data_IF_395841505684
#
_entry.id   IF_395841505684
#
_cell.length_a   1.000
_cell.length_b   1.000
_cell.length_c   1.000
_cell.angle_alpha   90.00
_cell.angle_beta   90.00
_cell.angle_gamma   90.00
#
_symmetry.space_group_name_H-M   'P 1'
#
loop_
_entity.id
_entity.type
_entity.pdbx_description
1 polymer ?
#
# COMPACT_ATOMS: atom_id res chain seq x y z
N UNK A 1 -10.05 -14.23 -0.43
CA UNK A 1 -9.17 -12.79 -0.97
C UNK A 1 -10.97 -12.44 -1.26
N UNK A 2 -10.54 -10.72 -1.12
CA UNK A 2 -12.04 -10.28 -1.43
C UNK A 2 -11.23 -9.04 -1.82
N UNK A 3 -12.46 -8.63 -3.51
CA UNK A 3 -11.60 -7.11 -3.70
C UNK A 3 -12.68 -6.36 -3.91
N UNK A 4 -12.52 -5.42 -3.67
CA UNK A 4 -14.15 -4.02 -3.59
C UNK A 4 -12.97 -3.32 -5.17
N UNK A 5 -14.09 -2.36 -5.69
CA UNK A 5 -13.52 -1.41 -6.66
C UNK A 5 -14.46 -0.78 -6.96
N UNK A 6 -14.19 0.74 -6.48
CA UNK A 6 -14.83 2.03 -6.43
C UNK A 6 -14.77 2.96 -7.20
N UNK A 7 -15.50 3.23 -8.37
CA UNK A 7 -14.79 4.18 -9.69
C UNK A 7 -15.59 5.62 -9.48
N UNK A 8 -16.97 5.74 -8.76
CA UNK A 8 -17.88 6.83 -8.77
C UNK A 8 -17.35 8.08 -7.67
N UNK A 9 -16.39 7.53 -6.53
CA UNK A 9 -16.44 7.93 -5.31
C UNK A 9 -15.71 9.77 -6.04
N UNK A 10 -14.66 9.70 -6.49
CA UNK A 10 -13.78 10.81 -7.19
C UNK A 10 -13.74 10.82 -8.42
N UNK A 11 -14.58 10.74 -9.38
CA UNK A 11 -14.05 10.65 -10.73
C UNK A 11 -13.59 11.74 -11.57
N UNK A 12 -14.31 12.66 -10.95
CA UNK A 12 -14.47 14.16 -11.75
C UNK A 12 -13.75 15.42 -10.77
N UNK A 13 -14.04 15.00 -9.36
CA UNK A 13 -12.92 15.86 -8.29
C UNK A 13 -13.21 15.23 -7.22
N UNK A 14 -11.83 15.77 -6.68
CA UNK A 14 -11.99 15.29 -4.87
C UNK A 14 -12.74 15.36 -4.13
N UNK A 15 -13.68 16.76 -3.71
CA UNK A 15 -14.50 17.20 -3.22
C UNK A 15 -15.38 16.18 -2.08
N UNK A 16 -16.11 15.47 -3.65
CA UNK A 16 -16.96 13.94 -3.40
C UNK A 16 -16.23 13.02 -2.27
N UNK A 17 -15.03 12.87 -2.13
CA UNK A 17 -14.14 12.27 -1.50
C UNK A 17 -14.42 12.42 -0.11
N UNK A 18 -14.59 13.57 0.17
CA UNK A 18 -14.89 13.95 1.57
C UNK A 18 -16.04 13.80 2.26
N UNK A 19 -17.33 13.50 1.40
CA UNK A 19 -18.47 13.16 2.35
C UNK A 19 -18.61 11.33 2.05
N UNK A 20 -17.27 10.84 1.16
CA UNK A 20 -17.31 8.94 1.50
C UNK A 20 -16.41 8.82 2.59
N UNK A 21 -15.52 9.78 3.00
CA UNK A 21 -14.91 9.31 4.09
C UNK A 21 -15.32 8.88 5.35
N UNK A 22 -16.60 9.15 5.78
CA UNK A 22 -17.36 8.90 7.21
C UNK A 22 -17.95 7.28 6.90
N UNK A 23 -18.34 6.97 5.39
CA UNK A 23 -18.76 5.57 4.74
C UNK A 23 -17.14 4.78 4.89
N UNK A 24 -15.68 4.72 4.40
CA UNK A 24 -15.08 4.09 4.78
C UNK A 24 -14.30 4.28 5.97
N UNK A 25 -14.70 5.24 7.04
CA UNK A 25 -14.49 4.98 8.21
C UNK A 25 -15.43 3.74 8.57
N UNK A 26 -16.75 4.04 8.65
CA UNK A 26 -17.28 3.44 9.36
C UNK A 26 -17.74 1.64 9.04
N UNK A 27 -16.99 1.32 7.30
CA UNK A 27 -17.00 -0.05 7.04
C UNK A 27 -15.58 -0.58 7.23
N UNK A 28 -14.52 0.33 7.72
CA UNK A 28 -13.38 -0.13 8.72
C UNK A 28 -13.21 -0.54 9.73
N UNK A 29 -13.95 0.18 10.45
CA UNK A 29 -14.40 0.38 12.23
C UNK A 29 -15.44 -0.96 12.34
N UNK A 30 -16.52 -1.20 11.47
CA UNK A 30 -17.47 -2.12 11.06
C UNK A 30 -16.78 -3.80 11.42
N UNK A 31 -16.26 -3.42 10.18
CA UNK A 31 -15.29 -4.63 9.91
C UNK A 31 -13.57 -4.99 10.21
N UNK A 32 -13.38 -4.36 11.27
CA UNK A 32 -11.85 -4.56 11.96
C UNK A 32 -11.56 -5.70 11.96
N UNK A 33 -12.49 -6.49 12.94
CA UNK A 33 -11.82 -8.21 13.37
C UNK A 33 -11.66 -8.79 12.02
N UNK A 34 -11.93 -8.30 10.87
CA UNK A 34 -11.97 -9.39 9.64
C UNK A 34 -10.38 -8.84 8.61
N UNK A 35 -10.05 -7.49 9.14
CA UNK A 35 -8.77 -7.13 8.69
C UNK A 35 -7.70 -7.53 9.83
N UNK A 36 -7.77 -8.40 11.00
CA UNK A 36 -6.58 -8.93 12.25
C UNK A 36 -5.86 -9.57 11.59
N UNK A 37 -6.43 -10.61 10.51
CA UNK A 37 -5.68 -11.68 9.87
C UNK A 37 -5.60 -11.60 8.66
N UNK A 38 -6.06 -10.30 7.83
CA UNK A 38 -5.81 -10.06 6.44
C UNK A 38 -4.52 -8.96 5.74
N UNK A 39 -4.14 -9.45 5.24
CA UNK A 39 -3.20 -8.35 4.26
C UNK A 39 -4.29 -7.18 3.93
N UNK A 40 -4.22 -5.84 3.98
CA UNK A 40 -5.47 -5.36 3.64
C UNK A 40 -4.78 -4.06 2.52
N UNK A 41 -5.18 -4.12 1.54
CA UNK A 41 -4.64 -3.43 0.55
C UNK A 41 -6.24 -1.87 0.12
N UNK A 42 -5.76 -0.50 0.06
CA UNK A 42 -5.91 0.34 -0.28
C UNK A 42 -5.37 1.11 -1.40
N UNK A 43 -5.83 1.02 -2.60
CA UNK A 43 -5.38 1.67 -3.93
C UNK A 43 -6.33 2.60 -4.41
N UNK A 44 -5.34 3.68 -5.32
CA UNK A 44 -6.26 4.43 -6.53
C UNK A 44 -5.48 3.85 -7.68
N UNK A 45 -5.99 3.52 -8.96
CA UNK A 45 -5.53 3.34 -9.86
C UNK A 45 -4.55 4.60 -10.43
N UNK A 46 -5.00 5.62 -10.26
CA UNK A 46 -4.42 6.70 -10.70
C UNK A 46 -4.08 7.79 -9.73
N UNK A 47 -3.94 8.59 -9.97
CA UNK A 47 -3.47 10.29 -8.87
C UNK A 47 -4.99 10.88 -9.71
N UNK A 48 -5.12 11.65 -9.32
CA UNK A 48 -6.27 13.03 -9.33
C UNK A 48 -6.17 13.41 -10.84
N UNK A 49 -6.87 13.52 -12.05
CA UNK A 49 -7.05 14.18 -13.41
C UNK A 49 -7.64 15.10 -13.75
N UNK A 50 -8.53 15.38 -12.57
CA UNK A 50 -9.57 17.08 -12.79
C UNK A 50 -9.55 17.79 -11.65
N UNK A 51 -10.26 18.88 -11.59
CA UNK A 51 -10.53 20.03 -11.01
C UNK A 51 -9.09 20.64 -10.69
N UNK A 52 -9.28 22.29 -10.38
CA UNK A 52 -8.18 22.95 -9.83
C UNK A 52 -7.16 22.26 -8.97
N UNK A 53 -7.33 21.23 -8.46
CA UNK A 53 -6.12 21.21 -7.53
C UNK A 53 -5.43 20.34 -8.22
N UNK A 54 -5.68 20.12 -9.07
CA UNK A 54 -4.35 19.06 -9.88
C UNK A 54 -2.92 20.41 -10.35
N UNK A 55 -3.62 21.91 -10.67
CA UNK A 55 -2.78 22.47 -11.10
C UNK A 55 -1.79 22.86 -10.23
N UNK A 56 -2.13 22.51 -8.46
CA UNK A 56 -1.46 22.95 -7.19
C UNK A 56 0.22 22.21 -7.40
N UNK A 57 0.80 22.33 -6.81
CA UNK A 57 2.11 21.99 -6.84
C UNK A 57 2.13 20.56 -6.14
N UNK A 58 1.07 20.49 -5.21
CA UNK A 58 0.67 18.56 -4.63
C UNK A 58 0.03 18.21 -5.32
N UNK A 59 -1.09 18.76 -6.21
CA UNK A 59 -1.97 17.99 -7.15
C UNK A 59 -1.07 16.84 -7.64
N UNK A 60 0.27 17.96 -8.68
CA UNK A 60 1.15 17.55 -9.34
C UNK A 60 1.81 16.44 -8.63
N UNK A 61 2.00 16.36 -7.51
CA UNK A 61 3.01 15.41 -6.95
C UNK A 61 1.72 14.24 -6.90
N UNK A 62 0.76 14.00 -6.39
CA UNK A 62 -0.59 13.58 -6.35
C UNK A 62 -0.87 12.66 -7.38
N UNK A 63 -1.10 13.60 -8.40
CA UNK A 63 -1.15 12.59 -10.05
C UNK A 63 -0.26 11.54 -10.44
N UNK A 64 0.79 12.01 -9.79
CA UNK A 64 2.22 11.05 -10.19
C UNK A 64 2.29 10.31 -8.92
N UNK A 65 1.68 10.03 -7.72
CA UNK A 65 1.78 8.78 -6.69
C UNK A 65 0.36 8.88 -6.79
N UNK A 66 -0.39 7.47 -7.46
CA UNK A 66 -1.87 7.36 -6.82
C UNK A 66 -1.58 6.74 -5.49
N UNK A 67 -2.76 6.74 -4.31
CA UNK A 67 -2.48 6.40 -3.45
C UNK A 67 -2.27 4.79 -3.14
N UNK A 68 -1.50 4.41 -2.35
CA UNK A 68 -1.27 2.94 -1.87
C UNK A 68 -0.80 2.88 -0.51
N UNK A 69 -1.95 1.77 0.02
CA UNK A 69 -2.10 1.93 2.02
C UNK A 69 -2.38 0.60 1.97
N UNK A 70 -1.52 -0.26 2.98
CA UNK A 70 -0.85 -1.48 3.19
C UNK A 70 -1.38 -1.55 4.52
N UNK A 71 -2.00 -2.43 5.24
CA UNK A 71 -1.70 -2.77 6.64
C UNK A 71 -1.94 -4.50 6.14
N UNK A 72 -0.80 -5.07 7.18
CA UNK A 72 -0.52 -6.50 7.75
C UNK A 72 -1.60 -7.19 8.66
N UNK A 73 -1.69 -8.35 8.89
CA UNK A 73 -2.37 -8.85 9.64
C UNK A 73 -1.75 -8.79 11.05
N UNK A 74 -2.45 -8.22 12.25
CA UNK A 74 -2.25 -7.87 13.63
C UNK A 74 -1.08 -8.82 13.73
N UNK A 75 -0.85 -10.20 13.58
CA UNK A 75 0.19 -11.28 14.03
C UNK A 75 1.49 -10.86 13.51
N UNK A 76 1.45 -10.32 12.04
CA UNK A 76 2.40 -9.94 11.70
C UNK A 76 3.02 -8.08 11.91
N UNK A 77 2.30 -7.31 12.20
CA UNK A 77 2.91 -6.08 12.42
C UNK A 77 4.37 -5.77 13.69
N UNK A 78 4.58 -6.81 14.80
CA UNK A 78 5.26 -6.47 15.66
C UNK A 78 6.31 -7.46 14.81
N UNK A 79 6.13 -8.01 13.86
CA UNK A 79 7.60 -9.00 13.16
C UNK A 79 8.90 -8.00 12.00
N UNK A 80 9.74 -8.89 11.66
CA UNK A 80 10.59 -8.26 11.08
C UNK A 80 9.65 -8.51 9.46
N UNK A 81 8.67 -8.70 9.15
CA UNK A 81 7.81 -7.92 7.68
C UNK A 81 7.22 -7.00 7.72
N UNK A 82 7.06 -6.22 9.19
CA UNK A 82 6.65 -5.02 9.20
C UNK A 82 7.80 -4.01 8.90
N UNK A 83 8.94 -4.55 9.39
CA UNK A 83 10.19 -3.54 9.06
C UNK A 83 11.01 -3.39 8.13
N UNK A 84 10.25 -4.46 6.72
CA UNK A 84 10.67 -4.84 6.12
C UNK A 84 9.49 -3.97 4.61
N UNK A 85 8.37 -4.25 5.33
CA UNK A 85 7.64 -3.48 4.40
C UNK A 85 7.53 -1.70 4.62
N UNK A 86 8.05 -1.39 5.99
CA UNK A 86 8.00 0.08 6.04
C UNK A 86 9.65 0.35 5.56
N UNK A 87 10.85 -0.08 5.43
CA UNK A 87 11.72 0.09 4.75
C UNK A 87 11.50 0.22 3.24
N UNK A 88 10.21 -0.74 2.52
CA UNK A 88 10.30 -0.65 1.48
C UNK A 88 9.47 0.42 0.94
N UNK A 89 8.64 0.97 1.56
CA UNK A 89 7.96 1.88 1.46
C UNK A 89 8.55 3.42 1.41
N UNK A 90 9.83 3.51 1.45
CA UNK A 90 10.50 5.02 1.06
C UNK A 90 11.36 4.31 -0.24
N UNK A 91 10.91 3.56 -1.17
CA UNK A 91 11.39 3.48 -2.37
C UNK A 91 10.09 3.70 -3.31
N UNK A 92 10.14 4.26 -4.62
CA UNK A 92 9.35 4.05 -5.70
C UNK A 92 9.10 2.68 -6.03
N UNK A 93 7.58 2.65 -6.05
CA UNK A 93 7.00 1.55 -6.53
C UNK A 93 6.18 1.52 -7.57
N UNK A 94 6.25 0.07 -8.23
CA UNK A 94 4.85 0.71 -9.08
C UNK A 94 4.03 -0.67 -9.02
N UNK A 95 2.92 -0.77 -9.70
CA UNK A 95 2.06 -1.85 -10.24
C UNK A 95 2.67 -3.39 -10.67
N UNK A 96 3.50 -2.92 -10.71
CA UNK A 96 4.62 -4.47 -11.03
C UNK A 96 4.91 -5.31 -9.47
N UNK A 97 5.85 -4.10 -8.83
CA UNK A 97 5.65 -4.84 -7.15
C UNK A 97 3.88 -5.28 -6.80
N UNK A 98 3.36 -4.73 -6.83
CA UNK A 98 1.68 -5.06 -6.23
C UNK A 98 2.07 -6.83 -6.89
N UNK A 99 1.93 -6.67 -8.16
CA UNK A 99 1.47 -8.16 -8.60
C UNK A 99 2.61 -9.11 -8.29
N UNK A 100 3.98 -8.55 -8.10
CA UNK A 100 4.58 -9.48 -7.69
C UNK A 100 4.42 -10.04 -6.01
N UNK A 101 3.86 -9.28 -5.23
CA UNK A 101 3.64 -9.15 -3.79
C UNK A 101 2.19 -10.16 -3.47
N UNK A 102 1.39 -9.57 -4.15
CA UNK A 102 0.17 -10.73 -4.61
C UNK A 102 0.63 -11.97 -4.70
N UNK A 103 1.90 -12.56 -5.81
CA UNK A 103 2.26 -13.68 -6.05
C UNK A 103 2.82 -14.26 -4.86
N UNK A 104 3.96 -13.48 -4.33
CA UNK A 104 4.41 -14.04 -3.23
C UNK A 104 3.70 -14.57 -1.87
N UNK A 105 2.45 -13.43 -1.43
CA UNK A 105 1.71 -14.00 -0.81
C UNK A 105 0.86 -15.01 -0.98
N UNK A 106 0.64 -15.25 -1.74
CA UNK A 106 -0.22 -16.60 -2.28
C UNK A 106 0.50 -17.75 -2.37
N UNK A 107 1.96 -17.63 -2.73
CA UNK A 107 2.39 -18.83 -3.22
C UNK A 107 3.61 -19.31 -2.60
N UNK A 108 4.38 -18.04 -1.80
CA UNK A 108 5.96 -18.24 -1.17
C UNK A 108 5.82 -18.24 0.19
N UNK A 109 4.89 -17.01 0.55
CA UNK A 109 4.94 -16.87 2.25
C UNK A 109 4.13 -17.95 2.90
N UNK A 110 3.73 -18.69 2.47
CA UNK A 110 2.77 -19.49 3.21
C UNK A 110 3.31 -20.87 3.84
N UNK A 111 4.82 -21.00 2.89
CA UNK A 111 6.00 -22.07 3.01
C UNK A 111 6.60 -21.57 4.32
N UNK A 112 7.03 -20.81 4.81
CA UNK A 112 8.06 -20.35 5.90
C UNK A 112 7.05 -19.63 6.68
N UNK A 113 5.70 -19.56 7.11
CA UNK A 113 4.42 -18.56 7.71
C UNK A 113 4.26 -17.10 7.91
N UNK A 114 5.18 -16.57 6.71
CA UNK A 114 4.53 -15.38 6.64
C UNK A 114 6.47 -14.71 7.33
N UNK A 115 7.27 -15.55 7.37
CA UNK A 115 8.64 -15.11 8.24
C UNK A 115 9.90 -15.05 7.43
N UNK A 116 9.80 -15.32 6.31
CA UNK A 116 10.83 -14.50 4.96
C UNK A 116 10.79 -14.05 4.25
N UNK A 117 11.88 -13.06 4.45
CA UNK A 117 11.43 -11.42 4.50
C UNK A 117 12.98 -11.19 3.60
N UNK A 118 13.60 -12.28 3.16
CA UNK A 118 15.23 -12.44 2.22
C UNK A 118 14.55 -11.94 0.47
N UNK A 119 15.45 -11.28 -0.09
CA UNK A 119 14.76 -11.08 -1.48
C UNK A 119 14.64 -12.51 -1.92
N UNK A 120 13.57 -12.07 -3.08
CA UNK A 120 13.35 -13.46 -4.04
C UNK A 120 12.67 -12.92 -4.87
N UNK A 121 13.98 -13.48 -5.86
CA UNK A 121 13.01 -12.96 -7.39
C UNK A 121 11.93 -13.99 -8.07
N UNK A 122 11.12 -13.43 -8.10
CA UNK A 122 9.53 -14.55 -8.21
C UNK A 122 9.75 -14.54 -9.74
N UNK A 123 9.73 -15.88 -10.36
CA UNK A 123 9.34 -15.92 -11.83
C UNK A 123 8.05 -15.66 -12.35
N UNK A 124 8.24 -14.92 -13.79
CA UNK A 124 7.14 -14.65 -13.99
C UNK A 124 6.25 -13.20 -13.43
N UNK A 125 7.05 -12.64 -12.75
CA UNK A 125 6.87 -11.08 -11.74
C UNK A 125 7.67 -10.15 -12.80
N UNK A 126 7.39 -8.73 -12.68
CA UNK A 126 8.33 -8.04 -12.97
C UNK A 126 8.73 -6.93 -12.27
N UNK A 127 7.96 -7.06 -10.95
CA UNK A 127 8.71 -6.60 -9.73
C UNK A 127 9.14 -6.93 -8.30
N UNK A 128 9.43 -6.31 -7.24
CA UNK A 128 9.84 -7.35 -6.44
C UNK A 128 8.63 -7.11 -5.06
N UNK A 129 8.28 -8.50 -4.34
CA UNK A 129 7.41 -8.40 -3.28
C UNK A 129 7.59 -6.68 -2.49
N UNK A 130 6.60 -6.51 -1.58
CA UNK A 130 6.77 -5.31 -0.78
C UNK A 130 6.98 -6.19 0.44
N UNK A 131 6.78 -7.61 0.63
CA UNK A 131 6.89 -8.28 2.02
C UNK A 131 8.27 -8.64 1.94
N UNK A 132 9.36 -8.58 1.16
CA UNK A 132 10.65 -8.75 0.82
C UNK A 132 11.55 -8.18 1.05
N UNK A 133 12.77 -8.19 1.26
CA UNK A 133 14.17 -6.90 0.51
C UNK A 133 14.01 -6.89 -0.59
N UNK A 134 13.71 -5.70 -1.20
CA UNK A 134 13.65 -5.02 -2.85
C UNK A 134 15.17 -5.67 -3.28
N UNK A 135 15.52 -6.23 -4.90
CA UNK A 135 16.86 -6.35 -5.23
C UNK A 135 17.48 -5.33 -4.89
N UNK A 136 18.83 -5.06 -4.35
CA UNK A 136 19.68 -3.93 -4.75
C UNK A 136 19.89 -3.88 -6.13
N UNK A 137 20.68 -2.65 -6.22
CA UNK A 137 21.15 -2.13 -7.71
C UNK A 137 20.60 -1.86 -8.52
N UNK A 138 18.96 -1.52 -8.20
CA UNK A 138 18.13 -1.35 -9.37
C UNK A 138 17.66 -0.17 -9.37
N UNK A 139 17.85 0.73 -10.75
CA UNK A 139 17.40 2.07 -10.24
C UNK A 139 16.29 2.91 -10.10
N UNK A 140 15.46 2.17 -10.08
CA UNK A 140 13.88 2.53 -9.20
C UNK A 140 14.33 2.41 -8.29
N UNK A 141 15.39 1.86 -7.34
CA UNK A 141 15.50 1.74 -6.12
C UNK A 141 16.79 2.43 -5.30
N UNK A 142 17.38 3.18 -6.42
CA UNK A 142 18.39 4.28 -5.79
C UNK A 142 18.45 5.34 -5.27
N UNK A 143 16.77 5.74 -5.21
CA UNK A 143 16.02 6.98 -5.13
C UNK A 143 15.63 6.79 -3.84
N UNK A 144 16.13 6.46 -2.71
CA UNK A 144 15.06 7.18 -1.75
C UNK A 144 14.02 8.10 -2.00
N UNK A 145 12.87 7.80 -2.00
CA UNK A 145 11.88 9.45 -1.91
C UNK A 145 12.09 10.33 -1.02
N UNK A 146 13.15 11.84 -1.70
CA UNK A 146 13.35 12.57 -0.86
C UNK A 146 12.17 13.27 -0.27
N UNK A 147 10.99 13.05 0.05
CA UNK A 147 9.93 13.48 0.10
C UNK A 147 9.90 13.25 1.35
N UNK A 148 9.89 13.62 2.37
CA UNK A 148 9.13 13.43 3.53
C UNK A 148 7.81 12.65 3.77
N UNK A 149 7.27 11.38 3.70
CA UNK A 149 6.03 11.02 3.98
C UNK A 149 5.71 10.41 1.98
N UNK A 150 5.43 9.41 1.98
CA UNK A 150 4.05 8.70 1.86
C UNK A 150 4.46 8.14 -0.17
N UNK A 151 5.43 6.66 -0.35
CA UNK A 151 5.01 6.12 -1.45
C UNK A 151 4.31 4.86 -1.33
N UNK A 152 4.15 4.46 0.00
CA UNK A 152 3.49 3.47 0.66
C UNK A 152 3.10 3.67 2.17
N UNK A 153 2.20 3.87 2.28
CA UNK A 153 1.17 4.20 3.55
C UNK A 153 1.18 3.22 4.71
N UNK A 154 2.17 2.75 5.99
CA UNK A 154 1.86 1.38 6.75
C UNK A 154 0.87 2.33 7.81
N UNK A 155 -0.59 1.84 7.80
CA UNK A 155 -1.45 2.67 8.50
C UNK A 155 -1.14 1.35 10.01
N UNK A 156 -0.42 0.34 10.18
CA UNK A 156 -0.34 -0.52 11.12
C UNK A 156 -0.67 -0.17 12.65
N UNK A 157 0.23 0.80 12.65
CA UNK A 157 0.69 1.40 13.79
C UNK A 157 -0.09 2.81 14.67
N UNK A 158 -0.97 3.24 13.50
CA UNK A 158 -1.49 4.13 13.71
C UNK A 158 -2.92 3.82 13.73
N UNK A 159 -3.37 2.52 13.81
CA UNK A 159 -4.45 2.22 13.52
C UNK A 159 -5.22 1.53 15.06
N UNK A 160 -3.96 1.40 15.74
CA UNK A 160 -3.78 0.47 17.13
C UNK A 160 -3.85 2.65 18.25
N UNK A 161 -3.80 3.63 17.64
CA UNK A 161 -3.07 4.29 18.38
C UNK A 161 -4.72 5.15 18.23
N UNK A 162 -5.53 5.20 17.26
CA UNK A 162 -6.99 6.05 17.70
C UNK A 162 -7.98 4.92 18.09
N UNK A 163 -7.46 4.25 19.18
CA UNK A 163 -8.22 3.44 20.12
C UNK A 163 -7.81 3.22 21.38
N UNK A 164 -7.37 3.97 21.81
CA UNK A 164 -7.01 4.25 23.41
C UNK A 164 -7.90 5.13 23.43
#
# INVERSE_FOLDING_TARGET
MSLMWSVAASHDSERPMANTDHDFRRFFEENKHKFDNAVTIVMGDHGPRYDSAVNTKQGLYDKNNPLMLVSLPKTLRETNMQKVLKRNSEFLSSHHDLHATLVDIIRHQPSSNFSDTSFLRINGTYGSSWLRRFEMGVPSRTTQSGIGEWQLAIVGKEWDRVNK
#
